data_IF_934906825979
#
_entry.id   IF_934906825979
#
_cell.length_a   1.000
_cell.length_b   1.000
_cell.length_c   1.000
_cell.angle_alpha   90.00
_cell.angle_beta   90.00
_cell.angle_gamma   90.00
#
_symmetry.space_group_name_H-M   'P 1'
#
loop_
_entity.id
_entity.type
_entity.pdbx_description
1 polymer ?
#
# COMPACT_ATOMS: atom_id res chain seq x y z
N UNK A 1 -2.58 25.39 21.05
CA UNK A 1 -3.06 26.73 20.49
C UNK A 1 -3.99 26.54 19.46
N UNK A 2 -5.35 27.05 19.66
CA UNK A 2 -6.63 27.01 18.81
C UNK A 2 -6.37 28.61 17.71
N UNK A 3 -6.60 28.03 16.55
CA UNK A 3 -7.27 29.04 15.39
C UNK A 3 -8.37 28.91 14.51
N UNK A 4 -8.90 29.97 13.86
CA UNK A 4 -9.99 29.76 12.78
C UNK A 4 -9.07 30.14 11.45
N UNK A 5 -8.68 29.07 10.53
CA UNK A 5 -7.98 29.39 9.54
C UNK A 5 -9.16 29.23 8.31
N UNK A 6 -8.73 29.63 7.23
CA UNK A 6 -9.02 29.62 5.69
C UNK A 6 -8.15 28.34 5.18
N UNK A 7 -8.25 27.37 4.76
CA UNK A 7 -7.53 26.80 4.10
C UNK A 7 -7.06 26.48 2.82
N UNK A 8 -6.16 26.27 2.12
CA UNK A 8 -5.73 27.18 0.70
C UNK A 8 -5.37 26.29 -0.06
N UNK A 9 -4.62 25.03 -0.24
CA UNK A 9 -4.68 24.44 -1.34
C UNK A 9 -3.90 22.89 -0.65
N UNK A 10 -4.14 22.10 -1.17
CA UNK A 10 -3.32 20.42 -0.77
C UNK A 10 -1.80 20.41 -0.54
N UNK A 11 -1.44 19.57 0.33
CA UNK A 11 -0.25 19.15 0.40
C UNK A 11 0.27 17.73 0.27
N UNK A 12 1.48 17.41 0.97
CA UNK A 12 1.56 16.11 0.83
C UNK A 12 0.93 15.47 2.19
N UNK A 13 1.27 13.81 2.13
CA UNK A 13 1.20 13.22 3.32
C UNK A 13 -0.07 13.38 4.18
N UNK A 14 -1.49 13.76 3.31
CA UNK A 14 -2.72 14.20 3.71
C UNK A 14 -2.75 15.36 4.29
N UNK A 15 -2.11 16.38 4.49
CA UNK A 15 -2.14 17.68 4.76
C UNK A 15 -2.65 18.73 3.70
N UNK A 16 -3.06 19.77 4.12
CA UNK A 16 -3.30 21.18 3.32
C UNK A 16 -3.05 22.05 3.90
N UNK A 17 -2.96 23.15 3.41
CA UNK A 17 -1.54 24.38 3.53
C UNK A 17 -3.07 25.62 4.38
N UNK A 18 -2.45 26.40 5.56
CA UNK A 18 -2.83 27.53 5.50
C UNK A 18 -1.95 28.47 6.17
N UNK A 19 -2.29 29.51 6.46
CA UNK A 19 -1.24 30.56 7.02
C UNK A 19 -2.14 31.52 8.73
N UNK A 20 -1.08 31.06 9.60
CA UNK A 20 -1.59 31.90 11.06
C UNK A 20 -0.30 32.93 11.05
N UNK A 21 -0.84 33.85 11.18
CA UNK A 21 0.01 35.31 11.18
C UNK A 21 1.10 35.14 10.48
N UNK A 22 1.28 35.12 9.01
CA UNK A 22 1.64 35.23 7.80
C UNK A 22 2.61 33.99 8.53
N UNK A 23 2.77 32.78 8.69
CA UNK A 23 3.42 31.52 9.17
C UNK A 23 2.73 30.30 8.55
N UNK A 24 3.52 29.33 7.35
CA UNK A 24 2.88 28.42 7.04
C UNK A 24 2.45 27.40 8.27
N UNK A 25 1.26 26.99 8.12
CA UNK A 25 0.69 26.00 8.67
C UNK A 25 0.16 24.55 7.95
N UNK A 26 0.65 23.14 8.27
CA UNK A 26 0.05 22.09 7.43
C UNK A 26 -0.79 21.39 8.56
N UNK A 27 -1.80 21.68 8.06
CA UNK A 27 -3.66 21.38 8.34
C UNK A 27 -3.58 19.78 8.36
N UNK A 28 -3.79 19.08 9.07
CA UNK A 28 -4.44 17.32 8.72
C UNK A 28 -6.13 17.69 9.06
N UNK A 29 -6.52 16.56 7.98
CA UNK A 29 -8.03 16.77 8.59
C UNK A 29 -8.82 18.15 7.73
N UNK A 30 -8.34 18.79 6.73
CA UNK A 30 -8.26 19.81 6.03
C UNK A 30 -8.71 19.47 4.57
N UNK A 31 -9.66 20.59 4.01
CA UNK A 31 -9.75 20.36 2.54
C UNK A 31 -9.82 22.03 1.63
N UNK A 32 -9.13 22.10 0.94
CA UNK A 32 -8.93 23.77 0.09
C UNK A 32 -10.50 24.38 0.32
N UNK A 33 -10.68 25.58 0.73
CA UNK A 33 -11.47 26.56 0.85
C UNK A 33 -12.26 26.40 2.51
N UNK A 34 -11.85 25.71 2.87
CA UNK A 34 -12.51 25.44 4.20
C UNK A 34 -12.06 26.30 5.17
N UNK A 35 -13.12 26.84 5.89
CA UNK A 35 -13.27 27.68 7.04
C UNK A 35 -13.00 26.79 8.38
N UNK A 36 -12.35 26.44 8.90
CA UNK A 36 -11.96 25.80 10.05
C UNK A 36 -11.17 25.99 10.97
N UNK A 37 -11.43 25.83 12.27
CA UNK A 37 -10.53 26.04 13.82
C UNK A 37 -9.81 24.54 14.18
N UNK A 38 -8.50 24.87 13.72
CA UNK A 38 -7.57 24.12 13.82
C UNK A 38 -6.44 24.27 14.98
N UNK A 39 -6.15 23.42 16.13
CA UNK A 39 -5.42 22.91 17.02
C UNK A 39 -4.13 22.47 16.63
N UNK A 40 -2.88 23.50 16.95
CA UNK A 40 -2.00 23.40 16.66
C UNK A 40 -1.17 22.24 17.69
N UNK A 41 0.27 21.31 16.93
CA UNK A 41 1.01 20.64 17.73
C UNK A 41 1.52 21.05 18.52
N UNK A 42 2.07 20.58 19.84
CA UNK A 42 2.82 21.04 20.72
C UNK A 42 3.97 20.21 20.93
N UNK A 43 5.22 21.02 21.03
CA UNK A 43 5.52 22.07 21.27
C UNK A 43 5.55 22.70 20.02
N UNK A 44 5.30 24.31 19.91
CA UNK A 44 5.09 24.91 18.68
C UNK A 44 5.96 26.16 19.21
N UNK A 45 7.30 27.08 18.08
CA UNK A 45 7.79 28.14 18.47
C UNK A 45 7.93 28.87 17.52
N UNK A 46 7.47 30.48 17.92
CA UNK A 46 7.53 31.30 16.62
C UNK A 46 8.79 31.42 15.93
N UNK A 47 10.22 30.53 16.09
CA UNK A 47 10.83 30.85 15.20
C UNK A 47 10.65 29.63 14.12
N UNK A 48 9.37 28.52 14.32
CA UNK A 48 10.03 27.15 13.75
C UNK A 48 9.19 27.57 12.01
N UNK A 49 9.70 27.27 11.24
CA UNK A 49 9.32 27.17 10.01
C UNK A 49 8.22 27.46 9.39
N UNK A 50 7.60 26.40 10.22
CA UNK A 50 6.76 25.99 9.45
C UNK A 50 5.61 25.85 10.94
N UNK A 51 4.18 25.77 11.27
CA UNK A 51 3.78 24.88 12.40
C UNK A 51 2.98 23.73 11.37
N UNK A 52 2.87 22.49 12.23
CA UNK A 52 1.71 21.76 11.88
C UNK A 52 0.33 21.75 13.49
N UNK A 53 -0.67 21.10 13.13
CA UNK A 53 -2.20 21.06 13.33
C UNK A 53 -2.99 20.43 13.02
N UNK A 54 -4.13 20.07 13.73
CA UNK A 54 -5.13 18.76 13.25
C UNK A 54 -6.76 19.88 12.96
N UNK A 55 -7.95 19.46 12.50
CA UNK A 55 -8.81 19.97 12.54
C UNK A 55 -9.49 19.37 14.00
N UNK A 56 -9.94 20.98 14.70
CA UNK A 56 -11.00 20.30 15.68
C UNK A 56 -12.49 20.15 15.41
N UNK A 57 -12.40 21.42 14.51
CA UNK A 57 -14.19 22.00 14.01
C UNK A 57 -14.12 22.40 12.61
N UNK A 58 -15.15 21.73 11.81
CA UNK A 58 -15.03 22.81 10.00
C UNK A 58 -16.52 23.64 10.46
N UNK A 59 -16.07 24.78 10.07
CA UNK A 59 -17.07 26.09 10.11
C UNK A 59 -17.90 26.34 8.85
N UNK A 60 -16.90 26.25 7.76
CA UNK A 60 -17.65 26.25 6.67
C UNK A 60 -17.04 24.58 5.88
N UNK A 61 -17.87 23.77 5.34
CA UNK A 61 -17.12 22.56 4.80
C UNK A 61 -17.15 22.99 3.45
N UNK A 62 -16.20 22.04 2.17
CA UNK A 62 -15.67 21.85 1.30
C UNK A 62 -17.07 21.12 0.86
N UNK A 63 -17.45 20.95 -0.46
CA UNK A 63 -18.38 20.01 -1.53
C UNK A 63 -17.90 18.42 -1.30
N UNK A 64 -16.32 18.40 -1.25
CA UNK A 64 -16.09 16.68 -1.15
C UNK A 64 -15.94 16.27 0.26
N UNK A 65 -16.19 17.53 1.19
CA UNK A 65 -16.21 16.85 2.15
C UNK A 65 -17.11 15.61 2.60
N UNK A 66 -16.55 14.73 3.52
CA UNK A 66 -17.65 13.54 3.86
C UNK A 66 -17.86 13.27 5.51
N UNK A 67 -18.61 12.67 5.81
CA UNK A 67 -18.42 11.92 7.28
C UNK A 67 -17.30 10.82 7.07
N UNK A 68 -16.13 10.77 8.44
CA UNK A 68 -15.47 9.18 8.32
C UNK A 68 -16.17 7.75 8.20
N UNK A 69 -16.26 7.31 7.24
CA UNK A 69 -16.51 5.55 7.48
C UNK A 69 -16.21 4.89 8.10
N UNK A 70 -14.59 5.25 8.45
CA UNK A 70 -13.89 4.92 9.86
C UNK A 70 -13.64 5.98 10.64
N UNK A 71 -14.47 5.93 11.79
CA UNK A 71 -14.19 7.44 12.85
C UNK A 71 -13.07 7.69 13.63
N UNK A 72 -12.57 6.25 13.76
CA UNK A 72 -11.24 6.27 14.97
C UNK A 72 -10.30 6.50 13.96
N UNK A 73 -10.03 6.50 12.10
CA UNK A 73 -9.15 7.21 11.65
C UNK A 73 -9.61 8.59 11.69
N UNK A 74 -10.59 9.24 11.81
CA UNK A 74 -10.25 10.73 11.96
C UNK A 74 -9.82 11.30 12.95
N UNK A 75 -10.04 12.72 13.00
CA UNK A 75 -9.68 13.92 13.85
C UNK A 75 -9.78 13.21 15.06
N UNK A 76 -8.56 13.39 15.81
CA UNK A 76 -8.24 13.25 17.39
C UNK A 76 -9.28 13.99 18.11
N UNK A 77 -9.74 15.18 18.26
CA UNK A 77 -10.33 15.90 18.71
C UNK A 77 -12.18 15.43 18.63
N UNK A 78 -12.26 14.82 17.20
CA UNK A 78 -13.62 13.84 17.44
C UNK A 78 -13.82 12.31 17.76
N UNK A 79 -12.70 11.95 18.31
CA UNK A 79 -12.55 10.68 19.09
C UNK A 79 -11.80 9.51 18.00
N UNK A 80 -10.58 10.56 16.89
CA UNK A 80 -10.07 9.35 16.45
C UNK A 80 -8.82 9.55 16.57
N UNK A 81 -8.05 9.18 15.48
CA UNK A 81 -6.74 9.73 15.66
C UNK A 81 -5.66 8.39 15.62
N UNK A 82 -6.19 7.02 15.16
CA UNK A 82 -5.35 5.94 14.69
C UNK A 82 -5.09 6.16 13.21
N UNK A 83 -3.83 6.05 12.90
CA UNK A 83 -3.12 5.95 11.20
C UNK A 83 -3.93 5.03 10.23
N UNK A 84 -3.41 5.34 8.88
CA UNK A 84 -4.05 4.08 7.73
C UNK A 84 -4.88 4.71 7.33
N UNK A 85 -5.42 5.38 7.82
CA UNK A 85 -6.48 6.30 6.26
C UNK A 85 -6.28 7.81 6.04
N UNK A 86 -5.88 8.07 6.13
CA UNK A 86 -5.11 9.28 6.20
C UNK A 86 -6.57 10.45 5.68
N UNK A 87 -7.16 10.27 4.29
CA UNK A 87 -8.16 10.95 3.30
C UNK A 87 -9.40 10.51 3.98
N UNK A 88 -9.98 9.70 5.37
CA UNK A 88 -11.17 9.52 5.45
C UNK A 88 -12.30 10.31 5.66
N UNK A 89 -12.17 11.78 5.89
CA UNK A 89 -12.90 12.79 5.67
C UNK A 89 -13.17 13.49 4.31
N UNK A 90 -12.74 12.63 3.16
CA UNK A 90 -12.34 12.96 1.88
C UNK A 90 -13.58 12.39 0.65
N UNK A 91 -14.38 12.79 0.07
CA UNK A 91 -15.70 11.81 -1.07
C UNK A 91 -14.44 11.62 -2.01
N UNK A 92 -14.55 10.31 -2.08
CA UNK A 92 -13.88 9.29 -2.93
C UNK A 92 -13.46 10.07 -4.50
N UNK A 93 -14.29 10.62 -5.17
CA UNK A 93 -14.12 11.97 -6.30
C UNK A 93 -12.25 12.44 -5.61
N UNK A 94 -13.11 13.25 -4.10
CA UNK A 94 -12.14 14.38 -3.99
C UNK A 94 -10.74 13.85 -3.26
N UNK A 95 -10.09 12.33 -3.14
CA UNK A 95 -9.26 11.47 -2.70
C UNK A 95 -8.58 11.30 -4.49
N UNK A 96 -9.73 10.74 -5.30
CA UNK A 96 -8.35 11.11 -6.68
C UNK A 96 -8.05 12.63 -6.86
N UNK A 97 -9.10 13.90 -6.84
CA UNK A 97 -8.27 15.19 -7.26
C UNK A 97 -6.52 15.23 -6.01
N UNK A 98 -7.04 15.06 -5.13
CA UNK A 98 -5.99 15.67 -4.01
C UNK A 98 -4.69 14.68 -4.87
N UNK A 99 -4.77 13.09 -4.85
CA UNK A 99 -3.87 12.24 -5.46
C UNK A 99 -2.88 12.83 -6.85
N UNK A 100 -3.96 13.22 -7.50
CA UNK A 100 -3.05 13.50 -8.78
C UNK A 100 -2.32 15.21 -8.54
N UNK A 101 -2.92 16.35 -7.91
CA UNK A 101 -2.21 17.77 -7.41
C UNK A 101 -1.28 16.95 -6.93
N UNK A 102 -0.64 16.35 -5.76
CA UNK A 102 0.38 16.04 -5.28
C UNK A 102 0.72 15.38 -5.85
N UNK A 103 0.49 14.31 -7.07
CA UNK A 103 1.86 13.94 -7.80
C UNK A 103 2.23 14.90 -8.56
N UNK A 104 1.22 15.41 -9.82
CA UNK A 104 1.78 16.62 -10.50
C UNK A 104 2.41 17.54 -9.80
N UNK A 105 2.23 17.83 -7.95
CA UNK A 105 3.20 18.77 -7.48
C UNK A 105 4.49 18.31 -7.61
N UNK A 106 4.62 16.82 -6.61
CA UNK A 106 5.93 16.49 -6.68
C UNK A 106 7.00 16.24 -7.93
N UNK A 107 6.36 16.08 -8.88
CA UNK A 107 6.64 16.08 -10.27
C UNK A 107 7.40 17.20 -10.71
N UNK A 108 6.88 18.13 -10.40
CA UNK A 108 7.20 19.57 -11.03
C UNK A 108 8.19 20.13 -9.85
N UNK A 109 8.03 19.93 -8.77
CA UNK A 109 8.92 20.06 -7.45
C UNK A 109 10.38 19.46 -7.37
N UNK A 110 10.60 18.15 -7.68
CA UNK A 110 11.80 17.59 -6.87
C UNK A 110 11.94 16.67 -8.59
N UNK A 111 11.54 16.47 -9.82
CA UNK A 111 11.56 15.70 -10.89
C UNK A 111 11.40 16.89 -12.40
N UNK A 112 11.66 18.58 -11.52
CA UNK A 112 11.69 19.58 -12.56
C UNK A 112 10.69 18.99 -13.83
N UNK A 113 9.18 18.33 -14.04
CA UNK A 113 8.62 17.98 -14.91
C UNK A 113 7.55 18.04 -14.56
N UNK A 114 6.91 19.03 -15.63
CA UNK A 114 5.29 19.17 -15.45
C UNK A 114 4.70 18.64 -16.52
N UNK A 115 4.02 17.24 -15.52
CA UNK A 115 2.86 16.71 -16.10
C UNK A 115 1.92 16.33 -15.40
N UNK A 116 0.91 15.83 -16.27
CA UNK A 116 -0.30 15.92 -15.42
C UNK A 116 -0.84 14.12 -15.45
N UNK A 117 -0.72 13.54 -14.29
CA UNK A 117 -0.34 12.22 -14.03
C UNK A 117 -2.18 11.62 -14.10
N UNK A 118 -2.70 10.81 -15.05
CA UNK A 118 -3.80 10.18 -14.54
C UNK A 118 -3.43 9.37 -13.09
N UNK A 119 -4.77 9.35 -12.27
CA UNK A 119 -4.73 8.97 -11.01
C UNK A 119 -6.45 7.96 -11.22
N UNK A 120 -6.17 6.39 -11.16
CA UNK A 120 -7.41 5.51 -11.69
C UNK A 120 -7.98 5.08 -10.18
N UNK A 121 -9.13 4.53 -10.33
CA UNK A 121 -9.57 4.31 -9.13
C UNK A 121 -9.53 2.56 -9.04
N UNK A 122 -8.98 1.70 -8.71
CA UNK A 122 -8.99 0.45 -8.54
C UNK A 122 -10.56 0.00 -8.72
N UNK A 123 -10.68 -1.39 -9.39
CA UNK A 123 -12.13 -2.07 -9.28
C UNK A 123 -12.78 -2.47 -8.40
N UNK A 124 -13.77 -2.01 -8.28
CA UNK A 124 -14.62 -2.32 -7.14
C UNK A 124 -14.48 -1.34 -6.40
N UNK A 125 -13.81 -0.67 -5.61
CA UNK A 125 -13.82 0.03 -4.67
C UNK A 125 -15.01 1.02 -4.83
N UNK A 126 -15.30 1.81 -5.93
CA UNK A 126 -16.38 2.64 -5.91
C UNK A 126 -17.60 2.11 -5.24
N UNK A 127 -18.10 1.04 -5.43
CA UNK A 127 -19.42 0.21 -5.10
C UNK A 127 -18.76 0.00 -3.47
N UNK A 128 -17.66 -0.36 -3.14
CA UNK A 128 -17.20 -0.82 -1.82
C UNK A 128 -17.49 0.38 -0.72
N UNK A 129 -17.77 1.61 -1.61
CA UNK A 129 -17.25 3.09 -0.84
C UNK A 129 -15.71 3.54 -0.29
N UNK A 130 -14.98 2.34 -0.95
CA UNK A 130 -13.77 2.61 -0.56
C UNK A 130 -12.75 1.76 0.73
N UNK A 131 -13.86 0.91 0.74
CA UNK A 131 -13.50 0.33 2.00
C UNK A 131 -13.14 -1.21 1.82
N UNK A 132 -12.97 -2.52 2.30
CA UNK A 132 -12.59 -3.84 2.33
C UNK A 132 -11.60 -4.10 1.00
N UNK A 133 -11.05 -3.24 0.97
CA UNK A 133 -9.98 -3.65 -0.02
C UNK A 133 -8.66 -4.36 0.72
N UNK A 134 -8.43 -4.08 2.01
CA UNK A 134 -6.87 -4.79 2.45
C UNK A 134 -6.91 -6.19 2.73
N UNK A 135 -5.65 -7.17 2.18
CA UNK A 135 -5.48 -8.67 1.87
C UNK A 135 -4.89 -8.42 3.03
N UNK A 136 -3.78 -7.57 3.84
CA UNK A 136 -2.98 -7.75 4.82
C UNK A 136 -3.54 -6.55 6.06
N UNK A 137 -3.51 -7.11 6.93
CA UNK A 137 -3.02 -5.87 8.20
C UNK A 137 -2.28 -6.26 9.04
N UNK A 138 -1.91 -5.37 9.89
CA UNK A 138 -0.71 -5.21 11.04
C UNK A 138 -0.90 -3.91 12.11
N UNK A 139 -1.30 -4.95 13.13
CA UNK A 139 -1.50 -4.56 14.37
C UNK A 139 -0.73 -4.65 15.85
N UNK A 140 -1.16 -4.15 17.06
CA UNK A 140 -0.07 -4.00 18.25
C UNK A 140 -0.95 -4.38 19.32
N UNK A 141 -0.78 -5.22 20.13
CA UNK A 141 -0.98 -5.66 21.07
C UNK A 141 -0.89 -4.43 22.31
N UNK A 142 -2.31 -4.27 22.90
CA UNK A 142 -1.63 -2.90 24.23
C UNK A 142 -1.47 -3.52 25.20
N UNK A 143 -2.00 -2.75 26.20
CA UNK A 143 -1.43 -3.05 27.81
C UNK A 143 -2.12 -4.13 28.58
N UNK A 144 -3.73 -4.15 28.16
CA UNK A 144 -4.68 -5.68 28.16
C UNK A 144 -4.47 -6.78 27.20
N UNK A 145 -3.82 -6.57 26.25
CA UNK A 145 -3.09 -7.65 25.22
C UNK A 145 -4.63 -8.10 24.05
N UNK A 146 -5.29 -6.68 23.85
CA UNK A 146 -6.66 -6.34 23.07
C UNK A 146 -5.40 -5.61 21.83
N UNK A 147 -6.26 -6.38 20.61
CA UNK A 147 -5.29 -5.35 19.42
C UNK A 147 -5.90 -4.30 18.84
N UNK A 148 -4.59 -3.36 18.81
CA UNK A 148 -4.51 -1.94 19.00
C UNK A 148 -4.40 -1.31 17.68
N UNK A 149 -3.74 -0.15 17.85
CA UNK A 149 -3.29 0.74 16.67
C UNK A 149 -2.77 1.63 17.43
N UNK A 150 -1.66 2.58 17.23
CA UNK A 150 -1.13 3.73 17.44
C UNK A 150 -1.87 4.67 17.37
N UNK A 151 -2.35 5.84 17.87
CA UNK A 151 -2.35 7.10 17.72
C UNK A 151 -1.40 7.98 17.18
N UNK A 152 -1.83 8.26 15.76
CA UNK A 152 -1.05 9.13 14.67
C UNK A 152 0.09 10.25 16.12
N UNK A 153 1.29 10.43 15.72
CA UNK A 153 2.32 11.17 16.13
C UNK A 153 2.81 10.97 18.18
N UNK A 154 1.88 9.69 18.87
CA UNK A 154 2.30 9.20 19.82
C UNK A 154 2.28 7.87 19.69
N UNK A 155 2.44 7.62 20.91
CA UNK A 155 2.87 5.79 21.36
C UNK A 155 1.77 5.07 21.99
N UNK A 156 0.65 5.97 22.04
CA UNK A 156 -0.74 5.68 22.96
C UNK A 156 -1.34 4.73 21.85
N UNK A 157 -1.75 3.57 22.62
CA UNK A 157 -2.91 2.83 21.52
C UNK A 157 -4.12 2.95 21.50
N UNK A 158 -4.46 2.79 20.34
CA UNK A 158 -6.53 2.56 20.72
C UNK A 158 -6.88 0.92 20.67
N UNK A 159 -7.60 0.26 20.94
CA UNK A 159 -7.89 -0.91 20.73
C UNK A 159 -9.14 -0.94 19.95
N UNK A 160 -8.46 -2.17 18.90
CA UNK A 160 -9.86 -2.02 17.69
C UNK A 160 -10.37 -3.67 17.76
N UNK A 161 -11.72 -3.35 17.05
CA UNK A 161 -12.77 -4.43 17.40
C UNK A 161 -12.90 -4.73 16.05
N UNK A 162 -12.38 -3.92 15.25
CA UNK A 162 -12.51 -4.45 13.37
C UNK A 162 -11.62 -3.39 12.63
N UNK A 163 -11.74 -3.65 11.19
CA UNK A 163 -10.90 -2.68 10.34
C UNK A 163 -11.52 -2.80 9.13
N UNK A 164 -12.42 -1.41 9.06
CA UNK A 164 -13.00 -1.31 7.76
C UNK A 164 -12.33 -1.28 6.35
N UNK A 165 -11.18 -1.31 6.38
CA UNK A 165 -10.77 -1.14 5.35
C UNK A 165 -9.86 -2.61 4.91
N UNK A 166 -10.05 -3.80 5.86
CA UNK A 166 -9.33 -4.82 5.60
C UNK A 166 -10.89 -5.67 4.84
N UNK A 167 -10.65 -6.61 3.77
CA UNK A 167 -11.46 -7.58 2.90
C UNK A 167 -12.53 -8.38 3.87
N UNK A 168 -13.56 -8.31 3.22
CA UNK A 168 -14.76 -9.27 4.42
C UNK A 168 -13.87 -10.71 4.61
N UNK A 169 -13.60 -11.34 3.56
CA UNK A 169 -13.16 -12.63 4.00
C UNK A 169 -11.35 -12.56 5.25
N UNK A 170 -10.96 -11.48 5.16
CA UNK A 170 -10.24 -11.15 6.59
C UNK A 170 -10.32 -10.87 7.74
N UNK A 171 -11.23 -10.23 7.66
CA UNK A 171 -12.44 -10.05 9.02
C UNK A 171 -12.79 -10.90 9.56
N UNK A 172 -13.40 -11.80 8.83
CA UNK A 172 -14.52 -13.28 8.97
C UNK A 172 -12.76 -14.37 9.84
N UNK A 173 -11.67 -14.31 8.36
CA UNK A 173 -10.58 -14.76 9.47
C UNK A 173 -10.57 -14.55 10.50
N UNK A 174 -10.53 -13.68 11.07
CA UNK A 174 -9.94 -12.67 12.15
C UNK A 174 -11.02 -12.81 13.49
N UNK A 175 -12.41 -12.66 12.91
CA UNK A 175 -13.45 -13.41 13.65
C UNK A 175 -13.32 -14.94 14.50
N UNK A 176 -12.94 -15.91 13.23
CA UNK A 176 -12.87 -17.41 13.43
C UNK A 176 -11.73 -17.40 14.47
N UNK A 177 -10.73 -16.72 14.20
CA UNK A 177 -9.48 -17.38 14.57
C UNK A 177 -9.61 -16.19 16.02
N UNK A 178 -10.60 -15.49 16.49
CA UNK A 178 -10.74 -15.03 17.97
C UNK A 178 -9.47 -13.72 18.16
N UNK A 179 -9.39 -13.37 16.91
CA UNK A 179 -8.39 -12.59 17.41
C UNK A 179 -8.76 -10.83 17.91
N UNK A 180 -10.17 -10.65 17.72
CA UNK A 180 -10.50 -9.67 18.53
C UNK A 180 -11.16 -9.65 19.45
N UNK A 181 -10.74 -11.03 20.06
CA UNK A 181 -10.89 -11.12 21.74
C UNK A 181 -9.78 -11.19 22.69
N UNK A 182 -8.85 -10.61 21.74
CA UNK A 182 -7.48 -10.54 22.77
C UNK A 182 -6.75 -11.93 23.18
N UNK A 183 -6.26 -11.93 24.50
CA UNK A 183 -5.49 -12.55 24.79
C UNK A 183 -3.97 -12.59 23.83
N UNK A 184 -3.27 -11.49 23.60
CA UNK A 184 -1.75 -11.54 22.91
C UNK A 184 -1.12 -10.58 24.09
N UNK A 185 0.37 -11.16 24.24
CA UNK A 185 1.05 -10.22 25.00
C UNK A 185 1.48 -8.74 24.74
N UNK A 186 0.87 -7.89 26.03
CA UNK A 186 1.43 -6.76 25.46
C UNK A 186 2.65 -6.20 24.67
N UNK A 187 2.43 -5.95 23.65
CA UNK A 187 3.26 -5.09 22.75
C UNK A 187 3.66 -6.12 21.54
N UNK A 188 3.00 -7.14 21.68
CA UNK A 188 3.20 -7.86 20.67
C UNK A 188 2.71 -7.91 19.12
N UNK A 189 3.83 -8.09 17.86
CA UNK A 189 3.12 -7.91 16.66
C UNK A 189 1.84 -9.00 16.37
N UNK A 190 0.53 -8.13 16.32
CA UNK A 190 -0.16 -9.59 15.32
C UNK A 190 -0.15 -8.61 13.65
N UNK A 191 -0.12 -9.86 12.95
CA UNK A 191 -0.13 -9.67 11.54
C UNK A 191 -1.25 -10.37 10.90
N UNK A 192 -2.44 -10.49 10.42
CA UNK A 192 -3.37 -11.54 9.44
C UNK A 192 -3.00 -11.06 7.56
N UNK A 193 -2.98 -11.72 7.06
CA UNK A 193 -2.79 -12.34 5.94
C UNK A 193 -3.44 -12.77 4.95
N UNK A 194 -4.42 -12.17 4.04
CA UNK A 194 -5.92 -13.59 3.59
C UNK A 194 -5.48 -13.28 2.23
N UNK A 195 -5.06 -14.08 0.87
CA UNK A 195 -5.40 -13.96 0.23
C UNK A 195 -7.10 -13.73 -0.24
N UNK A 196 -7.15 -12.89 -1.10
CA UNK A 196 -8.10 -12.45 -1.50
C UNK A 196 -8.75 -13.94 -2.49
N UNK A 197 -9.94 -14.31 -2.10
CA UNK A 197 -10.80 -15.35 -3.60
C UNK A 197 -10.72 -15.69 -4.97
N UNK A 198 -10.54 -16.42 -5.61
CA UNK A 198 -11.25 -16.48 -7.03
C UNK A 198 -12.34 -16.24 -7.15
N UNK A 199 -12.88 -15.02 -8.32
CA UNK A 199 -14.05 -15.00 -8.86
C UNK A 199 -14.65 -13.69 -8.29
N UNK A 200 -15.55 -13.27 -8.74
CA UNK A 200 -16.10 -12.52 -8.46
C UNK A 200 -17.30 -12.64 -7.02
N UNK A 201 -16.94 -11.46 -6.64
CA UNK A 201 -17.96 -11.53 -5.33
C UNK A 201 -17.79 -12.50 -4.35
N UNK A 202 -17.32 -13.88 -3.86
CA UNK A 202 -18.20 -14.88 -3.32
C UNK A 202 -18.11 -14.89 -1.80
N UNK A 203 -18.77 -15.42 -1.17
CA UNK A 203 -18.97 -16.20 0.22
C UNK A 203 -17.17 -16.64 0.76
N UNK A 204 -16.80 -16.36 1.47
CA UNK A 204 -16.10 -16.39 2.50
C UNK A 204 -15.61 -18.15 2.87
N UNK A 205 -15.59 -18.89 2.22
CA UNK A 205 -15.56 -20.22 2.23
C UNK A 205 -13.62 -20.47 1.64
N UNK A 206 -13.42 -19.49 1.01
CA UNK A 206 -12.12 -19.81 0.05
C UNK A 206 -11.21 -20.07 0.74
N UNK A 207 -11.14 -19.44 2.48
CA UNK A 207 -9.69 -19.40 2.96
C UNK A 207 -9.35 -20.62 4.07
N UNK A 208 -10.17 -21.71 3.11
CA UNK A 208 -9.90 -22.95 4.34
C UNK A 208 -8.40 -23.17 5.28
N UNK A 209 -6.98 -23.16 4.07
CA UNK A 209 -6.34 -23.11 4.88
C UNK A 209 -5.30 -22.03 4.07
N UNK A 210 -5.52 -21.22 3.27
CA UNK A 210 -5.09 -20.06 2.78
C UNK A 210 -4.61 -18.63 3.47
N UNK A 211 -4.77 -18.59 4.83
CA UNK A 211 -5.11 -17.50 5.59
C UNK A 211 -3.30 -17.44 6.42
N UNK A 212 -2.99 -16.19 7.35
CA UNK A 212 -1.69 -16.70 8.09
C UNK A 212 -2.60 -15.76 9.53
N UNK A 213 -2.47 -15.84 10.28
CA UNK A 213 -2.03 -14.90 11.99
C UNK A 213 -1.00 -15.39 12.28
N UNK A 214 -0.36 -14.65 12.69
CA UNK A 214 1.17 -14.75 13.10
C UNK A 214 1.01 -13.68 13.99
N UNK A 215 1.68 -14.15 15.10
CA UNK A 215 2.24 -13.32 16.44
C UNK A 215 3.57 -12.60 16.67
N UNK A 216 4.35 -11.84 16.71
CA UNK A 216 5.85 -11.51 16.68
C UNK A 216 6.14 -12.09 15.41
N UNK A 217 5.99 -12.70 14.10
CA UNK A 217 6.33 -13.00 13.00
C UNK A 217 6.36 -14.69 13.70
N UNK A 218 5.61 -15.34 14.61
CA UNK A 218 5.51 -16.97 14.48
C UNK A 218 4.43 -17.18 13.61
N UNK A 219 3.89 -18.39 13.20
CA UNK A 219 2.17 -18.49 12.44
C UNK A 219 1.44 -19.30 14.23
N UNK A 220 0.79 -18.70 14.49
CA UNK A 220 -0.45 -18.74 15.50
C UNK A 220 -1.65 -19.78 14.60
N UNK A 221 -1.99 -19.28 13.20
CA UNK A 221 -3.01 -19.84 13.07
C UNK A 221 -2.87 -19.77 11.36
N UNK A 222 -3.16 -20.95 10.41
CA UNK A 222 -3.45 -20.97 9.48
C UNK A 222 -1.68 -21.38 8.56
N UNK A 223 -1.44 -21.14 7.80
CA UNK A 223 -0.44 -21.11 7.08
C UNK A 223 0.70 -20.10 6.61
N UNK A 224 1.99 -20.64 6.72
CA UNK A 224 3.44 -19.60 6.81
C UNK A 224 3.32 -19.23 5.21
N UNK A 225 3.02 -20.17 4.21
CA UNK A 225 2.64 -19.91 2.98
C UNK A 225 1.87 -20.44 2.35
N UNK A 226 1.53 -18.29 1.48
CA UNK A 226 -0.20 -18.32 1.27
C UNK A 226 0.04 -18.60 -0.56
N UNK A 227 -0.70 -18.73 -0.75
CA UNK A 227 -1.00 -18.94 -2.66
C UNK A 227 -1.70 -17.54 -2.54
N UNK A 228 -1.74 -17.06 -3.24
CA UNK A 228 -1.64 -15.57 -4.30
C UNK A 228 -2.12 -15.60 -5.49
N UNK A 229 -3.18 -15.81 -6.05
CA UNK A 229 -3.53 -15.66 -7.51
C UNK A 229 -3.72 -14.47 -8.21
N UNK A 230 -3.22 -14.61 -9.52
CA UNK A 230 -3.30 -13.18 -10.36
C UNK A 230 -3.37 -13.27 -11.59
N UNK A 231 -4.87 -12.88 -12.01
CA UNK A 231 -5.02 -13.09 -13.62
C UNK A 231 -4.66 -11.67 -14.18
N UNK A 232 -3.53 -12.25 -15.13
CA UNK A 232 -3.41 -10.47 -16.26
C UNK A 232 -3.66 -11.40 -17.40
N UNK A 233 -4.31 -10.43 -18.55
CA UNK A 233 -4.64 -10.59 -19.88
C UNK A 233 -5.18 -11.91 -20.33
N UNK A 234 -6.03 -12.60 -18.78
CA UNK A 234 -6.30 -14.05 -19.13
C UNK A 234 -5.87 -15.04 -18.85
N UNK A 235 -4.60 -14.59 -18.50
CA UNK A 235 -3.83 -15.90 -17.98
C UNK A 235 -3.25 -15.59 -16.42
N UNK A 236 -3.62 -17.10 -15.74
CA UNK A 236 -3.74 -16.77 -14.41
C UNK A 236 -2.66 -17.65 -13.89
N UNK A 237 -1.87 -16.55 -12.84
CA UNK A 237 -0.77 -16.90 -11.84
C UNK A 237 -0.73 -17.31 -10.52
N UNK A 238 0.02 -18.37 -10.01
CA UNK A 238 -0.29 -18.97 -9.00
C UNK A 238 1.32 -18.17 -8.17
N UNK A 239 1.35 -17.57 -7.36
CA UNK A 239 2.29 -16.72 -6.42
C UNK A 239 2.14 -17.95 -4.84
N UNK A 240 3.27 -18.68 -4.63
CA UNK A 240 3.65 -19.07 -3.50
C UNK A 240 4.52 -17.51 -2.45
N UNK A 241 3.76 -17.04 -1.64
CA UNK A 241 4.65 -16.11 -0.59
C UNK A 241 4.33 -16.09 0.55
N UNK A 242 5.32 -15.83 1.22
CA UNK A 242 5.69 -15.92 2.60
C UNK A 242 4.63 -15.01 3.32
N UNK A 243 4.00 -15.30 4.34
CA UNK A 243 2.42 -14.80 5.37
C UNK A 243 3.30 -13.70 6.09
N UNK A 244 4.56 -13.84 6.48
CA UNK A 244 5.44 -12.69 6.76
C UNK A 244 6.37 -11.47 5.97
N UNK A 245 6.23 -12.27 4.85
CA UNK A 245 6.58 -11.56 3.29
C UNK A 245 5.88 -10.37 2.98
N UNK A 246 6.48 -9.22 1.87
CA UNK A 246 5.79 -8.44 1.35
C UNK A 246 5.14 -8.80 0.08
N UNK A 247 3.61 -8.40 0.31
CA UNK A 247 2.49 -8.81 -1.07
C UNK A 247 2.05 -6.71 -0.73
N UNK A 248 1.54 -6.96 -2.14
CA UNK A 248 0.84 -5.97 -2.53
C UNK A 248 -0.80 -6.21 -1.74
N UNK A 249 -1.10 -5.07 -0.87
CA UNK A 249 -2.14 -5.07 0.12
C UNK A 249 -3.42 -4.80 -0.74
N UNK A 250 -3.34 -4.03 -1.48
CA UNK A 250 -4.73 -3.79 -2.12
C UNK A 250 -4.96 -5.14 -3.43
N UNK A 251 -6.32 -5.43 -2.52
CA UNK A 251 -6.39 -7.10 -3.41
C UNK A 251 -6.34 -6.62 -5.02
N UNK A 252 -6.87 -5.55 -5.76
CA UNK A 252 -6.90 -5.73 -7.31
C UNK A 252 -5.67 -4.89 -7.27
N UNK A 253 -4.27 -4.55 -6.70
CA UNK A 253 -3.45 -3.95 -7.04
C UNK A 253 -2.58 -4.86 -7.81
N UNK A 254 -2.17 -6.53 -7.50
CA UNK A 254 -1.60 -7.44 -8.07
C UNK A 254 -1.92 -7.46 -9.78
N UNK A 255 -3.29 -7.20 -9.94
CA UNK A 255 -3.52 -7.55 -11.18
C UNK A 255 -3.53 -5.92 -12.21
N UNK A 256 -3.93 -5.16 -11.34
CA UNK A 256 -3.94 -3.39 -12.22
C UNK A 256 -2.51 -3.26 -12.49
N UNK A 257 -1.58 -2.92 -11.50
CA UNK A 257 -0.11 -3.23 -12.01
C UNK A 257 0.77 -4.06 -12.97
N UNK A 258 0.48 -5.72 -12.47
CA UNK A 258 0.87 -6.46 -13.82
C UNK A 258 0.30 -6.59 -14.58
N UNK A 259 -0.57 -5.86 -15.36
CA UNK A 259 -1.29 -5.78 -16.42
C UNK A 259 -0.75 -4.64 -16.87
N UNK A 260 -0.59 -3.31 -16.28
CA UNK A 260 -0.03 -2.31 -16.80
C UNK A 260 1.42 -2.24 -17.47
N UNK A 261 2.29 -3.01 -16.42
CA UNK A 261 3.62 -3.64 -16.74
C UNK A 261 3.59 -4.17 -17.80
N UNK A 262 3.25 -4.94 -17.86
CA UNK A 262 2.91 -6.16 -19.26
C UNK A 262 2.65 -5.18 -20.53
N UNK A 263 1.47 -4.40 -20.27
CA UNK A 263 1.06 -3.57 -21.59
C UNK A 263 2.30 -2.73 -22.07
N UNK A 264 2.74 -2.06 -21.30
CA UNK A 264 3.97 -1.17 -21.13
C UNK A 264 5.13 -2.04 -22.03
N UNK A 265 5.72 -2.91 -21.34
CA UNK A 265 7.06 -3.83 -21.91
C UNK A 265 6.42 -4.33 -22.94
N UNK A 266 5.53 -4.52 -23.48
CA UNK A 266 5.18 -5.04 -24.16
C UNK A 266 5.26 -4.26 -25.79
N UNK A 267 4.70 -3.22 -25.56
CA UNK A 267 4.36 -1.81 -25.87
C UNK A 267 5.81 -1.66 -26.75
N UNK A 268 7.09 -1.68 -25.91
CA UNK A 268 8.16 -1.05 -26.04
C UNK A 268 9.61 -2.08 -26.56
N UNK A 269 8.97 -3.38 -26.32
CA UNK A 269 9.30 -4.61 -27.23
C UNK A 269 9.02 -4.96 -28.52
N UNK A 270 8.24 -4.59 -28.88
CA UNK A 270 6.89 -4.23 -30.68
C UNK A 270 7.09 -5.75 -30.67
N UNK A 271 7.27 -6.89 -30.22
CA UNK A 271 7.73 -8.52 -30.91
C UNK A 271 8.44 -9.00 -31.09
N UNK A 272 9.75 -8.09 -30.41
CA UNK A 272 11.09 -8.64 -30.34
C UNK A 272 11.25 -10.04 -29.48
N UNK A 273 11.68 -11.29 -30.84
CA UNK A 273 11.85 -12.93 -30.47
C UNK A 273 12.96 -13.20 -29.29
N UNK A 274 13.65 -12.00 -29.11
CA UNK A 274 14.74 -12.42 -28.25
C UNK A 274 14.89 -11.57 -27.27
N UNK A 275 14.58 -10.94 -26.09
CA UNK A 275 14.47 -9.72 -25.08
C UNK A 275 15.41 -10.22 -24.38
N UNK A 276 16.19 -9.08 -23.25
CA UNK A 276 16.60 -8.95 -21.97
C UNK A 276 16.03 -8.15 -21.44
N UNK A 277 15.39 -8.63 -20.48
CA UNK A 277 14.45 -7.47 -19.43
C UNK A 277 14.98 -7.64 -18.00
N UNK A 278 15.11 -6.44 -16.97
CA UNK A 278 15.48 -6.42 -15.75
C UNK A 278 14.84 -6.37 -15.28
N UNK A 279 14.21 -7.17 -14.11
CA UNK A 279 13.36 -7.08 -13.03
C UNK A 279 13.87 -6.95 -11.64
N UNK A 280 13.77 -5.32 -11.18
CA UNK A 280 14.73 -5.11 -10.05
C UNK A 280 13.73 -4.72 -9.17
N UNK A 281 14.28 -4.79 -7.76
CA UNK A 281 13.80 -4.99 -6.67
C UNK A 281 12.29 -5.84 -6.37
N UNK A 282 12.43 -6.96 -7.32
CA UNK A 282 11.30 -7.55 -7.94
C UNK A 282 10.30 -8.60 -7.02
N UNK A 283 10.57 -8.61 -5.50
CA UNK A 283 10.01 -8.98 -4.60
C UNK A 283 9.84 -10.59 -4.80
N UNK A 284 8.41 -10.93 -4.50
CA UNK A 284 8.46 -12.56 -4.56
C UNK A 284 7.60 -13.09 -6.20
N UNK A 285 8.34 -12.26 -7.08
CA UNK A 285 8.20 -11.80 -8.18
C UNK A 285 6.61 -11.53 -9.24
N UNK A 286 5.89 -10.35 -8.74
CA UNK A 286 4.78 -10.24 -9.48
C UNK A 286 4.77 -9.83 -10.62
N UNK A 287 5.98 -9.09 -11.31
CA UNK A 287 6.18 -8.67 -12.49
C UNK A 287 6.92 -9.80 -13.26
N UNK A 288 7.95 -10.56 -12.33
CA UNK A 288 9.06 -11.31 -13.25
C UNK A 288 8.11 -12.83 -14.01
N UNK A 289 7.35 -13.36 -13.23
CA UNK A 289 6.64 -14.11 -13.83
C UNK A 289 5.75 -14.09 -14.95
N UNK A 290 4.78 -12.79 -15.09
CA UNK A 290 4.22 -12.83 -16.41
C UNK A 290 5.10 -12.25 -17.13
N UNK A 291 5.76 -11.34 -16.89
CA UNK A 291 7.55 -10.93 -18.02
C UNK A 291 8.07 -11.82 -18.77
N UNK A 292 8.00 -13.05 -17.55
CA UNK A 292 8.94 -14.56 -18.73
C UNK A 292 8.14 -15.05 -19.98
N UNK A 293 6.79 -15.06 -19.32
CA UNK A 293 5.24 -15.74 -19.79
C UNK A 293 4.98 -14.82 -21.30
N UNK A 294 4.88 -13.57 -20.84
CA UNK A 294 3.81 -13.47 -21.86
C UNK A 294 4.68 -12.11 -23.17
N UNK A 295 5.80 -11.77 -22.95
CA UNK A 295 6.80 -10.82 -23.74
C UNK A 295 7.76 -11.50 -24.91
N UNK A 296 7.96 -12.59 -24.92
CA UNK A 296 8.23 -13.76 -26.17
C UNK A 296 8.80 -14.90 -26.02
N UNK A 297 8.99 -15.30 -27.17
CA UNK A 297 9.85 -17.04 -27.18
C UNK A 297 10.59 -17.28 -26.00
N UNK A 298 11.41 -16.41 -26.78
CA UNK A 298 12.94 -16.43 -26.06
C UNK A 298 13.56 -15.21 -25.22
N UNK A 299 12.52 -14.64 -24.24
CA UNK A 299 12.91 -14.12 -23.45
C UNK A 299 13.88 -14.53 -22.18
N UNK A 300 14.80 -13.93 -21.91
CA UNK A 300 15.62 -14.02 -20.78
C UNK A 300 15.90 -12.42 -19.69
N UNK A 301 15.48 -13.58 -18.49
CA UNK A 301 15.81 -12.01 -17.33
C UNK A 301 16.32 -12.24 -16.38
N UNK A 302 16.73 -11.17 -15.93
CA UNK A 302 17.60 -11.04 -14.63
C UNK A 302 16.65 -10.42 -13.33
N UNK A 303 16.11 -11.07 -12.76
CA UNK A 303 15.04 -10.32 -11.95
C UNK A 303 16.05 -10.60 -10.32
N UNK A 304 16.43 -9.01 -9.79
CA UNK A 304 16.89 -9.10 -8.59
C UNK A 304 15.74 -8.14 -7.35
N UNK A 305 16.45 -9.24 -6.21
CA UNK A 305 15.63 -8.79 -4.34
C UNK A 305 16.59 -8.76 -3.56
N UNK A 306 16.25 -7.43 -2.73
CA UNK A 306 17.26 -7.35 -1.31
C UNK A 306 16.76 -8.74 -0.46
N UNK A 307 15.52 -8.98 -0.15
CA UNK A 307 14.79 -9.59 0.81
C UNK A 307 15.38 -11.09 0.43
N UNK A 308 15.95 -12.22 1.29
CA UNK A 308 16.45 -13.56 0.71
C UNK A 308 15.04 -13.99 0.56
N UNK A 309 14.01 -13.81 0.88
CA UNK A 309 12.88 -14.76 1.63
C UNK A 309 11.98 -14.56 0.28
N UNK A 310 12.04 -13.41 -0.48
CA UNK A 310 11.32 -13.21 -1.53
C UNK A 310 11.94 -13.74 -2.43
N UNK A 311 12.80 -13.71 -2.91
CA UNK A 311 13.98 -14.92 -3.71
C UNK A 311 13.21 -15.91 -3.86
N UNK A 312 13.36 -17.06 -2.59
CA UNK A 312 13.09 -17.73 -2.42
C UNK A 312 12.14 -18.30 -2.96
N UNK A 313 10.88 -17.47 -2.58
CA UNK A 313 9.55 -17.50 -2.78
C UNK A 313 9.25 -17.33 -4.87
N UNK A 314 10.21 -16.07 -5.33
CA UNK A 314 10.33 -16.02 -6.59
C UNK A 314 10.78 -17.26 -7.50
N UNK A 315 12.48 -18.12 -7.09
CA UNK A 315 12.18 -18.89 -7.91
C UNK A 315 11.67 -20.34 -7.38
N UNK A 316 10.68 -20.25 -6.13
CA UNK A 316 10.14 -21.60 -6.37
C UNK A 316 8.67 -21.50 -7.48
N UNK A 317 8.28 -20.63 -7.63
CA UNK A 317 6.92 -19.69 -8.42
C UNK A 317 7.62 -20.05 -9.61
N UNK A 318 8.84 -19.23 -10.06
CA UNK A 318 9.46 -19.33 -11.52
C UNK A 318 9.47 -21.26 -12.04
N UNK A 319 9.77 -22.10 -10.89
CA UNK A 319 10.24 -23.71 -11.28
C UNK A 319 8.75 -24.26 -11.08
N UNK A 320 7.55 -23.61 -10.96
CA UNK A 320 6.41 -24.42 -10.96
C UNK A 320 6.05 -24.46 -11.95
N UNK A 321 6.55 -23.04 -12.69
CA UNK A 321 5.96 -22.44 -14.06
C UNK A 321 7.20 -23.11 -15.45
N UNK A 322 8.11 -23.77 -14.57
CA UNK A 322 9.28 -24.20 -16.02
C UNK A 322 10.37 -23.02 -16.64
N UNK A 323 9.69 -21.84 -16.05
CA UNK A 323 10.37 -20.93 -16.22
C UNK A 323 12.30 -20.58 -15.93
N UNK A 324 12.89 -21.29 -16.84
CA UNK A 324 14.23 -21.77 -16.54
C UNK A 324 15.52 -20.52 -17.10
N UNK A 325 14.90 -19.41 -17.62
CA UNK A 325 15.50 -18.48 -18.75
C UNK A 325 15.65 -17.50 -17.20
N UNK A 326 14.99 -17.45 -16.60
CA UNK A 326 15.10 -16.19 -14.90
C UNK A 326 16.21 -16.42 -14.34
N UNK A 327 17.11 -15.26 -14.40
CA UNK A 327 18.12 -15.60 -13.49
C UNK A 327 17.81 -14.90 -11.69
N UNK A 328 17.23 -15.04 -11.02
CA UNK A 328 16.49 -14.52 -9.57
C UNK A 328 17.35 -14.69 -8.61
N UNK A 329 17.98 -12.96 -8.31
CA UNK A 329 19.26 -13.03 -7.25
C UNK A 329 18.96 -12.41 -6.13
N UNK A 330 19.34 -12.97 -5.11
CA UNK A 330 19.29 -12.27 -3.79
C UNK A 330 20.50 -11.33 -3.83
N UNK A 331 20.43 -10.02 -3.23
CA UNK A 331 21.62 -8.67 -3.55
C UNK A 331 20.94 -7.60 -2.98
N UNK A 332 22.15 -6.62 -2.73
CA UNK A 332 21.70 -5.14 -3.50
C UNK A 332 21.59 -5.26 -4.77
N UNK A 333 20.73 -4.42 -5.41
CA UNK A 333 20.13 -4.18 -6.81
C UNK A 333 21.96 -3.50 -7.72
N UNK A 334 22.50 -2.02 -6.97
CA UNK A 334 23.45 -1.76 -7.33
C UNK A 334 24.77 -2.75 -7.11
N UNK A 335 25.09 -3.47 -6.16
CA UNK A 335 26.25 -4.35 -6.28
C UNK A 335 25.98 -5.70 -7.41
N UNK A 336 24.68 -6.32 -7.84
CA UNK A 336 24.20 -6.93 -8.36
C UNK A 336 24.44 -7.01 -10.01
N UNK A 337 23.99 -5.44 -10.43
CA UNK A 337 24.40 -4.92 -11.66
C UNK A 337 26.02 -4.68 -12.21
N UNK A 338 26.85 -5.14 -11.10
CA UNK A 338 28.76 -4.97 -10.99
C UNK A 338 28.86 -6.12 -12.18
N UNK A 339 28.16 -7.27 -11.94
CA UNK A 339 28.78 -8.59 -11.82
C UNK A 339 27.46 -9.92 -12.56
N UNK A 340 26.46 -8.42 -13.70
CA UNK A 340 25.91 -8.85 -14.79
C UNK A 340 26.20 -10.02 -15.70
N UNK A 341 25.63 -11.45 -16.09
CA UNK A 341 26.23 -12.34 -17.30
C UNK A 341 26.03 -11.85 -18.57
N UNK A 342 27.06 -12.02 -19.36
CA UNK A 342 27.32 -11.15 -20.78
C UNK A 342 26.16 -11.80 -21.23
N UNK A 343 25.24 -12.20 -21.32
CA UNK A 343 23.86 -12.89 -22.26
C UNK A 343 22.51 -12.09 -21.26
N UNK A 344 23.15 -11.46 -20.11
CA UNK A 344 22.35 -10.53 -19.81
C UNK A 344 22.06 -9.01 -20.05
N UNK A 345 23.57 -9.30 -19.90
CA UNK A 345 24.19 -7.29 -19.71
C UNK A 345 23.37 -6.27 -20.30
N UNK A 346 23.19 -6.44 -21.29
CA UNK A 346 22.05 -5.04 -22.38
C UNK A 346 20.81 -5.54 -22.12
N UNK A 347 20.19 -4.98 -21.19
CA UNK A 347 18.25 -5.37 -20.99
C UNK A 347 17.83 -4.08 -22.10
N UNK A 348 17.08 -5.09 -22.66
CA UNK A 348 16.15 -3.61 -23.81
C UNK A 348 14.87 -3.27 -22.86
N UNK A 349 14.71 -3.86 -22.03
CA UNK A 349 13.77 -3.14 -20.78
C UNK A 349 13.80 -3.21 -19.28
N UNK A 350 13.78 -2.36 -18.54
CA UNK A 350 14.18 -2.44 -16.92
C UNK A 350 12.82 -1.99 -16.49
N UNK A 351 12.71 -2.75 -15.49
CA UNK A 351 11.32 -2.66 -14.66
C UNK A 351 11.71 -2.26 -13.23
N UNK A 352 11.29 -1.52 -12.61
CA UNK A 352 12.05 -0.74 -11.38
C UNK A 352 10.43 -0.47 -10.45
N UNK A 353 10.73 -1.22 -9.18
CA UNK A 353 9.52 -0.84 -8.23
C UNK A 353 10.44 -0.57 -7.08
N UNK A 354 11.18 0.26 -6.64
CA UNK A 354 12.58 0.61 -5.57
C UNK A 354 11.17 0.79 -4.59
N UNK A 355 11.92 0.73 -3.03
CA UNK A 355 11.43 1.29 -1.73
C UNK A 355 11.45 2.48 -1.49
N UNK A 356 10.52 3.28 -0.70
CA UNK A 356 10.27 4.77 -0.55
C UNK A 356 11.59 4.90 0.12
N UNK A 357 12.45 4.67 0.52
CA UNK A 357 13.65 5.01 0.73
C UNK A 357 14.83 4.79 -0.02
N UNK A 358 14.90 4.67 -1.51
CA UNK A 358 15.73 4.85 -2.71
C UNK A 358 16.39 3.13 -2.48
#
# INVERSE_FOLDING_TARGET
MQAEVRIERYADQGRCVAHIDGRVVFVRFALPDELVRVELDEPHDRDDRFWTGEVVEVLEPSEDRVTPAWPLAGPLAMGGGVGGADLVHVSLPGQLKWKAITVSEQMSRLGHIDVAVPIERMPGDKAAGGLNWRTRIEMIADDNGMPSMRRRGTHNRVAIDTMPLATRTLLDVAKREHVWEGGFEPGSQIRLSVPEPRGEIVDTAAADDNYAVLVDGELRAGSQLLTEQVTINGTTFDYQVDANGFWQVHRQAPIALGTHVINLVNGQLQSAADAVIWDLYSGSGLFTLPLATMTGERTRMLSVEGARVAVKNAQRNLRAMNLNDVDARAGDVSRTLDHVPAHLAKPNVVVLDPPRAG
#
